data_IF_260167197575
#
_entry.id   IF_260167197575
#
_cell.length_a   1.000
_cell.length_b   1.000
_cell.length_c   1.000
_cell.angle_alpha   90.00
_cell.angle_beta   90.00
_cell.angle_gamma   90.00
#
_symmetry.space_group_name_H-M   'P 1'
#
loop_
_entity.id
_entity.type
_entity.pdbx_description
1 polymer ?
#
# COMPACT_ATOMS: atom_id res chain seq x y z
N UNK A 1 -8.85 16.65 18.47
CA UNK A 1 -9.75 15.40 17.85
C UNK A 1 -9.35 15.15 16.76
N UNK A 2 -8.74 13.69 16.36
CA UNK A 2 -8.56 13.26 14.85
C UNK A 2 -10.11 12.20 14.47
N UNK A 3 -10.21 12.50 13.25
CA UNK A 3 -11.03 11.69 12.79
C UNK A 3 -10.46 10.51 11.79
N UNK A 4 -11.03 9.30 11.73
CA UNK A 4 -10.28 8.10 10.75
C UNK A 4 -11.29 8.03 10.41
N UNK A 5 -11.19 8.15 8.85
CA UNK A 5 -11.71 7.11 7.59
C UNK A 5 -10.89 5.60 7.33
N UNK A 6 -11.82 4.78 7.01
CA UNK A 6 -11.54 3.37 6.86
C UNK A 6 -11.51 3.74 5.21
N UNK A 7 -10.69 3.02 4.61
CA UNK A 7 -10.25 2.60 3.43
C UNK A 7 -10.30 1.44 2.57
N UNK A 8 -10.67 0.53 3.55
CA UNK A 8 -10.39 -0.82 3.30
C UNK A 8 -9.23 -1.56 3.44
N UNK A 9 -9.58 -3.01 3.11
CA UNK A 9 -8.43 -3.87 2.95
C UNK A 9 -7.59 -3.91 1.82
N UNK A 10 -8.22 -3.47 0.89
CA UNK A 10 -8.18 -3.96 -0.33
C UNK A 10 -8.12 -2.56 -1.25
N UNK A 11 -7.73 -2.12 -2.46
CA UNK A 11 -8.29 -1.05 -3.82
C UNK A 11 -9.56 -1.37 -3.83
N UNK A 12 -10.44 -0.73 -4.22
CA UNK A 12 -12.23 -0.95 -4.34
C UNK A 12 -12.21 -1.84 -5.37
N UNK A 13 -11.60 -1.80 -6.40
CA UNK A 13 -12.18 -2.77 -7.79
C UNK A 13 -11.26 -4.25 -7.56
N UNK A 14 -11.05 -4.55 -6.52
CA UNK A 14 -9.94 -5.55 -6.12
C UNK A 14 -10.21 -7.05 -5.07
N UNK A 15 -10.05 -7.95 -5.36
CA UNK A 15 -10.38 -9.25 -4.37
C UNK A 15 -9.76 -8.57 -3.42
N UNK A 16 -10.32 -8.98 -1.97
CA UNK A 16 -9.26 -8.64 -0.71
C UNK A 16 -9.65 -10.41 0.01
N UNK A 17 -8.53 -10.78 1.05
CA UNK A 17 -8.76 -11.86 2.10
C UNK A 17 -10.04 -11.61 2.73
N UNK A 18 -11.29 -12.87 2.80
CA UNK A 18 -11.98 -12.92 3.33
C UNK A 18 -12.22 -14.32 4.23
N UNK A 19 -12.89 -13.63 5.78
CA UNK A 19 -12.69 -14.59 6.92
C UNK A 19 -13.50 -16.01 6.68
N UNK A 20 -12.81 -16.95 7.21
CA UNK A 20 -13.19 -18.25 6.76
C UNK A 20 -12.48 -19.17 5.70
N UNK A 21 -12.92 -18.01 4.33
CA UNK A 21 -12.19 -18.95 3.08
C UNK A 21 -10.98 -19.55 3.46
N UNK A 22 -10.14 -19.58 4.49
CA UNK A 22 -8.82 -19.81 4.69
C UNK A 22 -8.05 -19.72 5.77
N UNK A 23 -7.40 -21.22 6.28
CA UNK A 23 -6.55 -20.50 7.56
C UNK A 23 -5.87 -19.45 7.74
N UNK A 24 -4.94 -19.71 6.97
CA UNK A 24 -4.31 -18.41 6.76
C UNK A 24 -4.86 -16.95 6.61
N UNK A 25 -5.86 -17.00 6.94
CA UNK A 25 -6.88 -15.63 6.65
C UNK A 25 -5.98 -14.33 7.11
N UNK A 26 -5.38 -14.34 8.48
CA UNK A 26 -4.84 -13.06 9.11
C UNK A 26 -3.74 -12.89 8.37
N UNK A 27 -3.32 -13.71 8.38
CA UNK A 27 -1.47 -13.77 7.80
C UNK A 27 -1.98 -12.78 5.90
N UNK A 28 -2.61 -13.28 5.29
CA UNK A 28 -2.92 -12.46 4.39
C UNK A 28 -3.57 -10.85 4.41
N UNK A 29 -4.52 -11.09 4.96
CA UNK A 29 -4.75 -9.87 5.16
C UNK A 29 -4.13 -8.55 5.74
N UNK A 30 -3.65 -9.01 6.42
CA UNK A 30 -2.72 -8.35 6.87
C UNK A 30 -1.55 -7.79 5.80
N UNK A 31 -0.91 -8.57 5.30
CA UNK A 31 -0.29 -8.26 4.46
C UNK A 31 -0.80 -7.29 3.41
N UNK A 32 -2.07 -7.74 2.82
CA UNK A 32 -2.71 -6.84 2.05
C UNK A 32 -2.83 -5.56 2.63
N UNK A 33 -3.31 -5.40 4.03
CA UNK A 33 -3.43 -3.89 4.59
C UNK A 33 -1.72 -3.37 4.50
N UNK A 34 -0.84 -3.90 4.25
CA UNK A 34 0.32 -3.55 4.37
C UNK A 34 0.92 -3.07 3.07
N UNK A 35 0.33 -3.58 2.15
CA UNK A 35 0.76 -3.24 0.39
C UNK A 35 -0.03 -1.99 0.73
N UNK A 36 -1.26 -2.19 0.31
CA UNK A 36 -2.14 -1.44 0.46
C UNK A 36 -1.76 0.12 1.06
N UNK A 37 -1.38 0.11 2.29
CA UNK A 37 -0.72 1.64 2.94
C UNK A 37 0.33 1.33 1.64
N UNK A 38 1.17 0.75 1.18
CA UNK A 38 2.55 1.19 0.65
C UNK A 38 2.24 1.53 -1.02
N UNK A 39 0.76 1.05 -1.47
CA UNK A 39 0.47 1.80 -2.57
C UNK A 39 -0.20 3.20 -2.85
N UNK A 40 -0.83 3.35 -1.39
CA UNK A 40 -1.29 4.67 -1.14
C UNK A 40 0.14 5.47 -0.93
N UNK A 41 1.21 5.10 -0.34
CA UNK A 41 2.54 5.95 -0.21
C UNK A 41 3.15 6.10 -1.51
N UNK A 42 3.13 5.07 -2.31
CA UNK A 42 3.70 5.49 -3.92
C UNK A 42 2.79 6.59 -4.53
N UNK A 43 1.75 6.26 -4.41
CA UNK A 43 0.74 7.17 -5.23
C UNK A 43 0.44 8.69 -4.42
N UNK A 44 0.66 8.83 -3.42
CA UNK A 44 0.61 10.23 -2.65
C UNK A 44 1.14 11.13 -1.97
N UNK A 45 2.27 9.78 -1.44
CA UNK A 45 3.73 10.16 -0.65
C UNK A 45 3.34 9.74 0.41
N UNK A 46 4.38 9.53 1.45
CA UNK A 46 4.04 9.31 2.79
C UNK A 46 3.29 10.78 3.71
N UNK A 47 2.27 10.33 4.44
CA UNK A 47 2.06 11.23 5.26
C UNK A 47 2.52 12.03 6.12
N UNK A 48 2.07 13.62 5.67
CA UNK A 48 2.49 15.06 6.82
C UNK A 48 2.18 14.50 8.36
N UNK A 49 3.16 15.29 8.90
CA UNK A 49 3.19 15.45 10.37
C UNK A 49 1.18 15.67 10.30
N UNK A 50 0.14 15.06 11.48
CA UNK A 50 -0.69 15.40 11.50
C UNK A 50 -1.43 14.42 10.68
N UNK A 51 -1.15 13.47 9.74
CA UNK A 51 -2.00 12.47 9.21
C UNK A 51 -1.26 11.45 9.28
N UNK A 52 -2.06 10.17 9.24
CA UNK A 52 -1.33 9.20 9.75
C UNK A 52 -2.06 7.78 9.31
N UNK A 53 -1.79 7.04 8.04
CA UNK A 53 -1.85 5.76 7.88
C UNK A 53 -1.82 4.86 8.72
N UNK A 54 -2.83 4.14 9.52
CA UNK A 54 -2.88 2.97 10.50
C UNK A 54 -3.67 1.84 10.22
N UNK A 55 -3.37 0.31 10.94
CA UNK A 55 -4.23 -0.51 10.43
C UNK A 55 -5.39 -0.79 11.73
N UNK A 56 -6.32 -0.27 10.95
CA UNK A 56 -7.73 -0.68 12.00
C UNK A 56 -8.19 -2.23 12.55
N UNK A 57 -8.88 -2.42 13.14
CA UNK A 57 -8.80 -4.17 14.36
C UNK A 57 -10.45 -4.28 14.41
N UNK A 58 -10.63 -5.18 13.70
CA UNK A 58 -12.40 -4.88 13.15
C UNK A 58 -12.55 -6.39 13.92
N UNK A 59 -12.66 -6.51 14.92
CA UNK A 59 -13.49 -7.65 15.74
C UNK A 59 -15.26 -7.90 15.48
N UNK A 60 -15.37 -9.16 14.87
CA UNK A 60 -16.76 -9.64 14.66
C UNK A 60 -16.99 -10.99 14.99
N UNK A 61 -18.39 -11.15 15.13
CA UNK A 61 -18.90 -12.75 15.68
C UNK A 61 -17.97 -13.81 15.06
N UNK A 62 -17.59 -13.81 13.47
CA UNK A 62 -16.58 -14.98 12.57
C UNK A 62 -15.25 -14.64 12.70
N UNK A 63 -14.60 -13.91 14.02
CA UNK A 63 -13.28 -12.86 13.89
C UNK A 63 -12.48 -12.07 13.58
N UNK A 64 -12.06 -11.36 13.62
CA UNK A 64 -10.80 -10.23 13.31
C UNK A 64 -10.19 -10.22 12.27
N UNK A 65 -11.05 -9.03 11.70
CA UNK A 65 -10.20 -8.77 10.52
C UNK A 65 -9.45 -7.01 10.20
N UNK A 66 -8.72 -6.96 9.77
CA UNK A 66 -7.79 -5.33 9.41
C UNK A 66 -8.35 -4.90 8.29
N UNK A 67 -8.38 -3.56 8.20
CA UNK A 67 -8.30 -2.98 7.45
C UNK A 67 -7.73 -1.49 7.78
N UNK A 68 -6.91 -0.84 6.65
CA UNK A 68 -6.39 0.43 6.35
C UNK A 68 -6.83 1.37 6.87
N UNK A 69 -7.06 2.72 7.70
CA UNK A 69 -8.07 3.47 8.19
C UNK A 69 -6.47 5.06 8.11
N UNK A 70 -7.02 6.22 7.24
CA UNK A 70 -6.60 7.35 7.59
C UNK A 70 -6.97 8.14 8.66
N UNK A 71 -6.03 8.39 9.79
CA UNK A 71 -5.98 8.89 10.50
C UNK A 71 -5.62 10.57 10.91
N UNK A 72 -6.50 11.23 10.70
CA UNK A 72 -6.06 12.81 10.76
C UNK A 72 -6.72 13.85 11.90
N UNK A 73 -5.64 14.64 12.26
CA UNK A 73 -6.08 15.69 13.27
C UNK A 73 -6.62 16.54 12.79
N UNK A 74 -7.67 16.93 13.17
CA UNK A 74 -8.72 18.03 12.82
C UNK A 74 -7.90 19.63 13.02
N UNK A 75 -6.87 19.75 14.16
CA UNK A 75 -6.33 21.17 14.54
C UNK A 75 -5.32 21.04 13.51
N UNK A 76 -4.38 20.04 12.76
CA UNK A 76 -3.43 20.15 11.76
C UNK A 76 -4.17 20.50 10.34
N UNK A 77 -5.23 19.88 10.48
CA UNK A 77 -5.49 19.67 9.12
C UNK A 77 -6.29 21.51 8.95
N UNK A 78 -6.43 21.81 9.88
CA UNK A 78 -6.85 23.48 9.75
C UNK A 78 -5.98 24.62 9.80
N UNK A 79 -4.57 23.89 10.29
CA UNK A 79 -3.22 24.81 10.24
C UNK A 79 -2.70 24.85 8.81
N UNK A 80 -2.65 23.68 8.73
CA UNK A 80 -1.37 23.29 7.76
C UNK A 80 -2.66 22.15 5.98
N UNK A 81 -2.24 23.33 5.16
CA UNK A 81 -2.78 22.91 4.05
C UNK A 81 -2.17 21.47 3.54
N UNK A 82 -1.32 21.12 3.45
CA UNK A 82 -0.64 19.59 3.35
C UNK A 82 -1.55 18.73 4.07
N UNK A 83 -1.69 18.86 5.19
CA UNK A 83 -2.73 17.60 5.96
C UNK A 83 -4.01 17.59 5.09
N UNK A 84 -4.60 18.90 4.79
CA UNK A 84 -5.79 18.77 4.52
C UNK A 84 -5.93 18.19 3.21
N UNK A 85 -4.88 18.71 2.18
CA UNK A 85 -4.34 18.03 0.80
C UNK A 85 -3.80 16.41 0.79
N UNK A 86 -3.42 16.29 1.92
CA UNK A 86 -3.28 14.60 1.70
C UNK A 86 -4.82 13.62 2.33
N UNK A 87 -5.39 14.43 3.06
CA UNK A 87 -6.52 14.15 3.86
C UNK A 87 -7.64 13.72 2.41
N UNK A 88 -7.21 14.51 1.79
CA UNK A 88 -8.47 14.77 0.44
C UNK A 88 -8.39 14.23 -0.76
N UNK A 89 -6.72 14.01 -0.98
CA UNK A 89 -6.69 12.58 -2.06
C UNK A 89 -6.24 11.59 -2.18
N UNK A 90 -6.36 10.95 -0.74
CA UNK A 90 -6.12 9.68 -0.25
C UNK A 90 -7.58 9.10 0.83
N UNK A 91 -8.64 10.32 1.01
CA UNK A 91 -9.57 9.31 1.39
C UNK A 91 -10.61 8.70 0.54
N UNK A 92 -10.52 8.29 -0.78
CA UNK A 92 -11.34 7.12 -1.93
C UNK A 92 -10.33 6.26 -2.08
N UNK A 93 -9.44 6.54 -1.10
CA UNK A 93 -8.19 5.27 -1.48
C UNK A 93 -7.44 4.90 -2.81
N UNK A 94 -7.34 3.79 -3.36
CA UNK A 94 -7.08 3.26 -4.71
C UNK A 94 -8.23 2.54 -5.25
N UNK A 95 -8.44 2.44 -6.75
CA UNK A 95 -9.47 1.83 -7.15
C UNK A 95 -8.52 0.12 -7.53
N UNK A 96 -7.68 0.10 -7.82
CA UNK A 96 -6.32 -0.53 -8.45
C UNK A 96 -4.93 -0.87 -7.86
N UNK A 97 -4.56 -1.98 -7.82
CA UNK A 97 -3.45 -2.10 -7.31
C UNK A 97 -2.26 -1.04 -8.62
N UNK A 98 -2.68 -1.67 -10.18
CA UNK A 98 -1.46 -1.10 -11.24
C UNK A 98 -1.40 0.15 -11.00
N UNK A 99 -2.36 0.93 -10.82
CA UNK A 99 -2.16 2.34 -10.49
C UNK A 99 -1.21 2.86 -9.24
N UNK A 100 -0.93 2.28 -8.59
CA UNK A 100 -0.01 2.48 -8.02
C UNK A 100 1.66 1.82 -7.80
N UNK A 101 1.61 1.09 -8.69
CA UNK A 101 2.74 0.02 -9.24
C UNK A 101 2.98 -1.34 -8.99
N UNK A 102 2.01 -2.17 -8.07
CA UNK A 102 1.55 -2.91 -7.62
C UNK A 102 0.99 -4.21 -8.24
N UNK A 103 1.04 -5.09 -8.23
CA UNK A 103 0.44 -6.29 -8.53
C UNK A 103 -0.11 -7.06 -7.23
N UNK A 104 -1.55 -7.64 -7.33
CA UNK A 104 -2.01 -7.76 -6.67
C UNK A 104 -0.92 -8.44 -5.36
N UNK A 105 -1.11 -8.80 -3.82
CA UNK A 105 -0.08 -9.46 -3.12
C UNK A 105 -0.65 -10.61 -2.58
N UNK A 106 -2.25 -10.83 -2.93
CA UNK A 106 -2.37 -12.20 -3.34
C UNK A 106 -3.70 -12.57 -4.27
N UNK A 107 -3.53 -13.62 -4.33
CA UNK A 107 -4.59 -14.31 -5.96
C UNK A 107 -5.40 -15.02 -5.38
N UNK A 108 -6.40 -14.63 -6.13
CA UNK A 108 -7.34 -15.74 -5.78
C UNK A 108 -8.55 -16.25 -6.68
N UNK A 109 -7.73 -17.37 -6.70
CA UNK A 109 -8.13 -18.15 -8.49
C UNK A 109 -9.26 -18.93 -8.10
N UNK A 110 -10.52 -19.35 -8.64
CA UNK A 110 -11.32 -19.90 -8.53
C UNK A 110 -11.29 -21.47 -7.92
N UNK A 111 -11.94 -21.53 -6.92
CA UNK A 111 -12.06 -22.88 -6.19
C UNK A 111 -10.56 -23.33 -5.60
N UNK A 112 -9.59 -22.55 -5.70
CA UNK A 112 -7.87 -22.82 -5.33
C UNK A 112 -8.10 -22.02 -3.55
N UNK A 113 -7.32 -22.25 -2.74
CA UNK A 113 -6.50 -21.41 -1.69
C UNK A 113 -6.14 -20.33 -2.72
N UNK A 114 -6.57 -19.48 -1.28
CA UNK A 114 -5.55 -17.96 -1.80
C UNK A 114 -4.40 -18.21 -1.51
N UNK A 115 -3.30 -17.84 -2.65
CA UNK A 115 -1.85 -17.14 -2.73
C UNK A 115 -1.25 -16.24 -2.56
N UNK A 116 -0.21 -16.35 -2.15
CA UNK A 116 0.56 -15.26 -2.00
C UNK A 116 2.03 -15.26 -2.80
N UNK A 117 2.39 -14.67 -3.61
CA UNK A 117 3.72 -14.83 -4.83
C UNK A 117 4.86 -14.57 -3.59
N UNK A 118 4.82 -13.30 -2.63
CA UNK A 118 6.06 -13.12 -1.74
C UNK A 118 5.40 -12.65 -0.30
N UNK A 119 6.33 -13.20 0.81
CA UNK A 119 6.16 -13.79 1.96
C UNK A 119 6.19 -12.61 3.08
N UNK A 120 6.53 -11.03 2.20
CA UNK A 120 6.63 -10.10 3.11
C UNK A 120 6.18 -8.37 2.18
N UNK A 121 6.34 -7.14 3.17
CA UNK A 121 5.81 -6.38 2.31
C UNK A 121 7.26 -5.58 1.98
N UNK A 122 8.55 -6.12 2.67
CA UNK A 122 10.06 -5.69 1.89
C UNK A 122 9.92 -6.36 0.78
N UNK A 123 9.48 -7.36 -0.11
CA UNK A 123 9.69 -8.10 -1.05
C UNK A 123 8.14 -7.52 -2.16
N UNK A 124 7.57 -6.85 -1.20
CA UNK A 124 6.48 -6.58 -2.44
C UNK A 124 7.12 -5.14 -2.69
N UNK A 125 7.23 -4.47 -2.13
CA UNK A 125 7.96 -3.31 -2.22
C UNK A 125 9.03 -2.83 -3.19
N UNK A 126 10.11 -3.67 -2.94
CA UNK A 126 11.65 -3.98 -3.65
C UNK A 126 10.98 -4.54 -5.47
N UNK A 127 9.86 -5.55 -5.32
CA UNK A 127 9.47 -5.69 -7.14
C UNK A 127 8.52 -4.94 -7.42
N UNK A 128 8.13 -3.46 -6.81
CA UNK A 128 7.22 -2.44 -6.81
C UNK A 128 8.59 -1.27 -7.61
N UNK A 129 9.24 -1.09 -6.71
CA UNK A 129 10.73 -0.46 -7.09
C UNK A 129 11.25 -1.11 -8.42
N UNK A 130 11.81 -2.44 -8.37
CA UNK A 130 11.71 -2.88 -9.62
C UNK A 130 11.31 -2.29 -10.92
N UNK A 131 10.01 -2.53 -10.65
CA UNK A 131 8.91 -2.58 -11.55
C UNK A 131 8.87 -1.00 -12.13
N UNK A 132 8.83 -0.26 -11.27
CA UNK A 132 8.56 1.20 -11.37
C UNK A 132 9.80 1.81 -12.06
N UNK A 133 10.93 1.13 -11.47
CA UNK A 133 12.71 1.67 -12.15
C UNK A 133 12.80 2.74 -13.31
N UNK A 134 13.74 3.18 -13.23
CA UNK A 134 14.16 4.13 -14.74
C UNK A 134 15.14 3.09 -15.24
N UNK A 135 15.06 3.50 -16.30
CA UNK A 135 16.01 2.80 -17.30
C UNK A 135 17.65 3.59 -17.26
N UNK A 136 18.59 2.34 -17.61
CA UNK A 136 20.19 2.77 -17.85
C UNK A 136 20.62 4.35 -17.99
N UNK A 137 19.25 4.90 -18.95
CA UNK A 137 19.49 6.36 -19.04
C UNK A 137 19.36 7.82 -18.13
N UNK A 138 18.45 6.78 -17.60
CA UNK A 138 18.31 7.48 -15.91
C UNK A 138 16.39 7.79 -16.37
N UNK A 139 16.01 7.78 -17.69
CA UNK A 139 14.16 7.27 -17.85
C UNK A 139 13.90 6.40 -17.56
N UNK A 140 12.15 7.07 -16.67
CA UNK A 140 10.92 6.36 -16.65
C UNK A 140 10.59 6.12 -17.76
N UNK A 141 9.78 4.82 -18.10
CA UNK A 141 9.09 4.62 -19.52
C UNK A 141 7.65 4.84 -18.97
N UNK A 142 7.33 5.25 -18.03
CA UNK A 142 5.90 5.67 -17.88
C UNK A 142 6.43 6.50 -16.90
N UNK A 143 5.56 8.44 -17.20
CA UNK A 143 5.74 9.97 -16.51
C UNK A 143 5.27 9.41 -15.03
N UNK A 144 4.44 8.61 -14.46
CA UNK A 144 3.97 7.97 -13.08
C UNK A 144 4.84 7.48 -12.41
N UNK A 145 5.51 6.46 -13.30
CA UNK A 145 6.52 5.84 -12.38
C UNK A 145 7.93 6.37 -11.57
N UNK A 146 8.17 7.88 -12.15
CA UNK A 146 8.86 8.85 -11.77
C UNK A 146 8.40 8.93 -10.24
N UNK A 147 7.17 9.33 -9.87
CA UNK A 147 6.29 9.31 -8.57
C UNK A 147 6.52 8.24 -7.87
N UNK A 148 5.69 6.87 -8.49
CA UNK A 148 5.89 5.92 -7.58
C UNK A 148 7.40 5.49 -7.12
N UNK A 149 8.25 6.06 -7.72
CA UNK A 149 9.85 5.38 -7.31
C UNK A 149 9.87 5.87 -6.42
N UNK A 150 10.24 6.99 -6.97
CA UNK A 150 10.68 8.00 -5.66
C UNK A 150 10.21 8.35 -4.81
N UNK A 151 8.78 8.02 -4.19
CA UNK A 151 8.38 8.08 -2.94
C UNK A 151 8.10 6.80 -2.30
N UNK A 152 8.45 5.79 -3.17
CA UNK A 152 8.65 4.18 -2.40
C UNK A 152 10.35 4.47 -1.68
N UNK A 153 10.86 4.87 -2.54
CA UNK A 153 12.27 4.43 -2.75
C UNK A 153 12.68 5.78 -1.06
N UNK A 154 11.70 6.48 -0.92
CA UNK A 154 12.05 7.39 0.42
C UNK A 154 11.49 6.82 1.29
N UNK A 155 10.24 6.31 1.14
CA UNK A 155 9.76 5.77 2.76
C UNK A 155 9.81 4.38 2.81
N UNK A 156 10.54 3.86 1.91
CA UNK A 156 11.50 2.00 2.12
C UNK A 156 12.48 2.11 2.00
N UNK A 157 13.32 2.73 2.52
CA UNK A 157 15.00 2.62 2.25
C UNK A 157 15.95 1.31 1.83
N UNK A 158 15.30 0.56 2.93
CA UNK A 158 16.10 -1.25 3.20
C UNK A 158 15.17 -1.69 1.39
N UNK A 159 13.94 -1.49 0.82
CA UNK A 159 13.54 -1.94 -0.18
C UNK A 159 14.23 -1.62 -1.28
N UNK A 160 14.60 -0.08 -1.28
CA UNK A 160 15.35 0.13 -2.28
C UNK A 160 17.14 -0.19 -2.51
N UNK A 161 17.70 -0.21 -1.18
CA UNK A 161 18.71 -0.68 -0.91
C UNK A 161 19.02 -2.18 -1.84
N UNK A 162 17.82 -3.14 -1.23
CA UNK A 162 18.05 -4.73 -2.00
C UNK A 162 17.50 -4.60 -3.44
N UNK A 163 16.69 -3.53 -3.79
CA UNK A 163 16.62 -3.68 -5.48
C UNK A 163 17.35 -2.94 -6.20
N UNK A 164 18.38 -2.29 -5.84
CA UNK A 164 19.66 -1.75 -6.40
C UNK A 164 20.76 -2.81 -6.70
N UNK A 165 20.91 -3.54 -5.34
CA UNK A 165 21.47 -4.49 -5.50
C UNK A 165 21.71 -6.02 -6.55
N UNK A 166 19.90 -6.16 -6.32
CA UNK A 166 19.29 -7.09 -7.52
C UNK A 166 19.51 -6.15 -8.85
N UNK A 167 20.09 -5.05 -9.12
CA UNK A 167 20.47 -4.53 -10.41
C UNK A 167 22.13 -4.26 -10.70
N UNK A 168 22.61 -4.39 -9.70
CA UNK A 168 24.26 -4.74 -9.98
C UNK A 168 24.66 -6.14 -10.21
N UNK A 169 24.10 -7.15 -10.20
CA UNK A 169 23.88 -8.73 -10.06
C UNK A 169 23.68 -8.59 -11.88
N UNK A 170 23.03 -8.33 -12.18
CA UNK A 170 22.40 -8.43 -13.92
C UNK A 170 23.52 -7.68 -15.25
#
# INVERSE_FOLDING_TARGET
MSDIIDLGGAPANEDCAQLGHTPDFERLNRLEVATYRAGLIARFGPPPDGCALITLTNAHDFGVYYTLGLKVDAGAARRDPAVAAFAENVQDGLATWIEAGFAPPVRYDDGEAPKADRASIDEIVMGALLATRPGPDGRFAIPDFEILHRNLAAAYPRSAEAAQRVLEEI
#
